data_IF_622512809640
#
_entry.id   IF_622512809640
#
_cell.length_a   1.000
_cell.length_b   1.000
_cell.length_c   1.000
_cell.angle_alpha   90.00
_cell.angle_beta   90.00
_cell.angle_gamma   90.00
#
_symmetry.space_group_name_H-M   'P 1'
#
loop_
_entity.id
_entity.type
_entity.pdbx_description
1 polymer ?
#
# COMPACT_ATOMS: atom_id res chain seq x y z
N UNK A 1 -20.12 -1.34 -1.08
CA UNK A 1 -19.12 -1.18 -1.74
C UNK A 1 -18.93 -2.59 -2.83
N UNK A 2 -19.41 -4.32 -2.23
CA UNK A 2 -19.32 -5.11 -2.86
C UNK A 2 -20.65 -5.19 -3.95
N UNK A 3 -21.81 -4.39 -3.59
CA UNK A 3 -22.91 -4.24 -4.73
C UNK A 3 -22.68 -2.86 -5.73
N UNK A 4 -21.60 -2.50 -5.99
CA UNK A 4 -21.15 -1.26 -6.57
C UNK A 4 -21.53 -0.11 -6.74
N UNK A 5 -22.24 -0.10 -5.22
CA UNK A 5 -23.02 1.84 -4.70
C UNK A 5 -22.02 2.42 -4.64
N UNK A 6 -20.46 2.32 -4.65
CA UNK A 6 -18.96 2.82 -5.12
C UNK A 6 -18.77 3.47 -5.92
N UNK A 7 -19.35 2.65 -7.30
CA UNK A 7 -18.62 2.16 -8.44
C UNK A 7 -17.77 1.20 -8.60
N UNK A 8 -17.80 0.99 -10.26
CA UNK A 8 -17.68 -0.50 -10.42
C UNK A 8 -15.71 -0.49 -9.90
N UNK A 9 -14.69 0.37 -10.30
CA UNK A 9 -13.59 0.23 -9.70
C UNK A 9 -13.66 -0.12 -8.34
N UNK A 10 -14.21 0.29 -7.66
CA UNK A 10 -14.23 0.31 -6.19
C UNK A 10 -15.19 -1.41 -5.78
N UNK A 11 -15.77 -1.47 -6.61
CA UNK A 11 -16.49 -2.86 -6.32
C UNK A 11 -15.36 -4.16 -6.88
N UNK A 12 -14.46 -3.92 -7.85
CA UNK A 12 -13.05 -4.67 -8.03
C UNK A 12 -12.40 -4.93 -6.82
N UNK A 13 -11.90 -3.50 -6.70
CA UNK A 13 -10.84 -3.65 -5.37
C UNK A 13 -11.44 -4.23 -3.85
N UNK A 14 -12.64 -3.73 -3.78
CA UNK A 14 -13.53 -4.76 -2.85
C UNK A 14 -13.36 -6.38 -2.96
N UNK A 15 -13.73 -6.78 -3.98
CA UNK A 15 -13.80 -7.99 -4.20
C UNK A 15 -12.37 -8.59 -4.13
N UNK A 16 -11.59 -8.10 -4.72
CA UNK A 16 -9.74 -8.50 -4.63
C UNK A 16 -9.52 -8.57 -2.78
N UNK A 17 -9.81 -7.59 -1.87
CA UNK A 17 -9.69 -7.33 -0.74
C UNK A 17 -10.13 -8.69 0.26
N UNK A 18 -11.62 -8.84 0.01
CA UNK A 18 -12.57 -9.91 0.08
C UNK A 18 -11.97 -11.79 -0.20
N UNK A 19 -11.95 -10.90 -1.58
CA UNK A 19 -10.91 -12.95 -1.70
C UNK A 19 -10.15 -13.31 -1.06
N UNK A 20 -8.62 -12.39 -1.45
CA UNK A 20 -7.29 -12.35 -0.28
C UNK A 20 -7.89 -12.80 1.12
N UNK A 21 -8.73 -11.89 2.08
CA UNK A 21 -9.59 -12.35 2.96
C UNK A 21 -9.52 -13.74 3.65
N UNK A 22 -10.52 -13.98 2.55
CA UNK A 22 -10.98 -15.76 2.41
C UNK A 22 -10.04 -16.54 2.42
N UNK A 23 -8.61 -16.65 1.34
CA UNK A 23 -7.72 -17.36 1.35
C UNK A 23 -6.83 -17.11 2.09
N UNK A 24 -6.99 -15.91 2.98
CA UNK A 24 -5.82 -15.97 4.44
C UNK A 24 -6.76 -16.46 5.55
N UNK A 25 -7.86 -17.18 5.76
CA UNK A 25 -9.04 -17.41 6.77
C UNK A 25 -9.24 -15.89 7.46
N UNK A 26 -9.65 -14.79 7.22
CA UNK A 26 -9.95 -13.81 7.50
C UNK A 26 -11.79 -14.10 8.08
N UNK A 27 -12.20 -13.68 9.38
CA UNK A 27 -13.56 -13.80 9.39
C UNK A 27 -14.17 -12.50 9.40
N UNK A 28 -13.57 -10.85 8.74
CA UNK A 28 -14.15 -10.15 9.16
C UNK A 28 -12.94 -9.00 8.26
N UNK A 29 -13.11 -8.12 7.66
CA UNK A 29 -12.15 -7.13 7.46
C UNK A 29 -12.39 -5.95 8.42
N UNK A 30 -11.23 -5.12 8.67
CA UNK A 30 -11.15 -3.67 9.43
C UNK A 30 -10.77 -2.86 8.61
N UNK A 31 -11.51 -2.05 9.46
CA UNK A 31 -11.29 -0.11 9.08
C UNK A 31 -9.56 0.22 9.57
N UNK A 32 -9.17 0.56 7.98
CA UNK A 32 -7.77 1.32 8.10
C UNK A 32 -7.52 2.69 8.32
N UNK A 33 -6.67 3.25 8.89
CA UNK A 33 -6.65 4.91 8.40
C UNK A 33 -5.82 5.66 7.80
N UNK A 34 -4.86 4.43 7.18
CA UNK A 34 -3.92 5.13 6.22
C UNK A 34 -3.19 3.74 5.17
N UNK A 35 -2.65 4.35 4.25
CA UNK A 35 -2.29 3.08 3.28
C UNK A 35 -0.44 3.55 3.24
N UNK A 36 0.30 2.78 3.16
CA UNK A 36 1.62 3.20 2.34
C UNK A 36 1.89 2.22 1.29
N UNK A 37 2.09 2.06 0.22
CA UNK A 37 1.61 1.35 -0.79
C UNK A 37 3.51 0.88 -1.58
N UNK A 38 4.26 -0.31 -1.55
CA UNK A 38 5.72 -0.55 -1.84
C UNK A 38 5.52 -0.79 -3.41
N UNK A 39 7.10 -1.08 -3.64
CA UNK A 39 7.31 -2.03 -4.93
C UNK A 39 6.47 -1.29 -6.37
N UNK A 40 6.32 0.02 -6.32
CA UNK A 40 5.91 1.03 -7.01
C UNK A 40 7.23 1.98 -8.28
N UNK A 41 8.46 0.44 -8.34
CA UNK A 41 9.01 0.89 -9.14
C UNK A 41 8.99 0.67 -10.74
N UNK A 42 9.22 1.45 -11.57
CA UNK A 42 9.32 0.72 -13.16
C UNK A 42 9.82 -0.37 -13.43
N UNK A 43 11.04 -1.08 -12.62
CA UNK A 43 11.57 -2.25 -12.29
C UNK A 43 10.75 -3.30 -12.01
N UNK A 44 9.81 -2.83 -11.32
CA UNK A 44 9.21 -3.70 -10.51
C UNK A 44 8.37 -4.71 -11.29
N UNK A 45 7.58 -3.24 -12.03
CA UNK A 45 5.86 -3.66 -12.13
C UNK A 45 6.40 -3.58 -14.01
N UNK A 46 6.68 -3.39 -14.42
CA UNK A 46 7.18 -3.19 -15.54
C UNK A 46 5.99 -2.41 -16.28
N UNK A 47 5.37 -2.80 -18.07
CA UNK A 47 4.62 -2.11 -18.88
C UNK A 47 3.32 -2.38 -18.11
N UNK A 48 3.06 -4.08 -18.05
CA UNK A 48 1.67 -4.52 -17.08
C UNK A 48 1.61 -3.90 -16.22
N UNK A 49 1.88 -3.50 -15.44
CA UNK A 49 1.71 -3.16 -14.21
C UNK A 49 1.54 -1.47 -13.82
N UNK A 50 2.20 -1.04 -15.28
CA UNK A 50 1.41 0.58 -15.51
C UNK A 50 0.35 0.86 -16.16
N UNK A 51 -0.25 0.01 -17.28
CA UNK A 51 -0.90 -0.40 -17.96
C UNK A 51 -2.66 -0.74 -17.01
N UNK A 52 -1.71 -1.86 -15.94
CA UNK A 52 -2.67 -1.98 -15.06
C UNK A 52 -3.15 -0.89 -14.17
N UNK A 53 -2.35 -0.11 -13.18
CA UNK A 53 -2.65 0.93 -12.56
C UNK A 53 -3.29 2.30 -13.45
N UNK A 54 -3.06 2.62 -14.78
CA UNK A 54 -4.10 3.37 -15.52
C UNK A 54 -5.65 2.72 -15.62
N UNK A 55 -5.32 1.41 -15.92
CA UNK A 55 -6.96 0.64 -15.99
C UNK A 55 -7.52 1.07 -14.91
N UNK A 56 -7.02 0.77 -13.42
CA UNK A 56 -7.71 1.06 -11.96
C UNK A 56 -8.41 2.87 -12.62
N UNK A 57 -7.30 4.24 -13.28
CA UNK A 57 -7.50 5.65 -12.56
C UNK A 57 -8.60 5.81 -13.73
N UNK A 58 -8.39 5.05 -14.99
CA UNK A 58 -9.61 5.31 -15.97
C UNK A 58 -11.11 4.86 -15.25
N UNK A 59 -10.88 3.43 -14.24
CA UNK A 59 -12.37 3.20 -13.53
C UNK A 59 -13.28 4.57 -12.62
N UNK A 60 -12.08 5.79 -12.48
CA UNK A 60 -12.58 6.49 -11.24
C UNK A 60 -11.88 6.22 -10.26
N UNK A 61 -11.42 5.21 -9.63
CA UNK A 61 -11.57 5.23 -8.07
C UNK A 61 -10.50 6.04 -7.59
N UNK A 62 -10.71 6.50 -6.25
CA UNK A 62 -9.63 6.81 -5.65
C UNK A 62 -9.57 6.75 -3.98
N UNK A 63 -8.01 6.67 -3.71
CA UNK A 63 -8.06 6.76 -1.92
C UNK A 63 -8.79 6.94 -1.29
N UNK A 64 -9.45 5.99 -0.18
CA UNK A 64 -10.70 6.36 0.60
C UNK A 64 -9.88 6.81 1.75
N UNK A 65 -8.81 6.60 2.00
CA UNK A 65 -7.96 6.58 3.31
C UNK A 65 -6.59 7.61 2.68
N UNK A 66 -6.17 8.41 3.73
CA UNK A 66 -4.45 8.56 3.33
C UNK A 66 -3.65 7.92 3.41
N UNK A 67 -3.22 8.02 1.76
CA UNK A 67 -2.26 6.75 0.83
C UNK A 67 -0.89 8.04 0.77
N UNK A 68 0.21 7.11 0.94
CA UNK A 68 1.52 7.53 0.33
C UNK A 68 2.02 6.73 -0.22
N UNK A 69 2.96 6.97 -1.17
CA UNK A 69 3.77 5.99 -1.82
C UNK A 69 5.37 5.83 -1.74
N UNK A 70 6.01 4.53 -1.61
CA UNK A 70 7.75 4.41 -1.66
C UNK A 70 8.23 5.27 -2.73
N UNK A 71 9.62 5.17 -2.25
CA UNK A 71 10.55 5.84 -3.48
C UNK A 71 9.91 4.89 -4.59
N UNK A 72 10.77 6.04 -5.93
CA UNK A 72 10.81 5.60 -7.10
C UNK A 72 12.04 4.75 -7.61
N UNK A 73 11.83 4.38 -8.99
CA UNK A 73 12.88 3.11 -9.07
C UNK A 73 13.97 4.23 -9.56
N UNK A 74 13.89 6.02 -8.98
CA UNK A 74 15.06 6.36 -9.73
C UNK A 74 14.90 7.91 -8.89
N UNK A 75 15.74 8.73 -8.64
CA UNK A 75 16.50 10.27 -8.39
C UNK A 75 15.20 10.93 -9.52
N UNK A 76 14.21 12.04 -9.12
CA UNK A 76 13.39 12.45 -10.15
C UNK A 76 13.94 13.64 -10.44
N UNK A 77 15.17 13.98 -10.20
CA UNK A 77 16.45 14.93 -10.43
C UNK A 77 17.29 15.49 -11.36
N UNK A 78 17.68 13.83 -10.64
CA UNK A 78 19.14 13.31 -11.20
C UNK A 78 19.64 12.00 -11.93
N UNK A 79 18.16 11.53 -12.08
CA UNK A 79 18.53 9.96 -13.14
C UNK A 79 19.22 10.26 -14.02
N UNK A 80 19.46 11.21 -15.23
CA UNK A 80 19.87 11.47 -16.20
C UNK A 80 21.49 11.27 -16.23
N UNK A 81 22.14 11.85 -14.70
CA UNK A 81 23.48 11.74 -13.69
C UNK A 81 23.79 10.47 -13.21
N UNK A 82 22.81 9.86 -13.08
CA UNK A 82 22.71 8.14 -13.19
C UNK A 82 22.60 7.08 -13.74
N UNK A 83 23.05 7.54 -15.42
CA UNK A 83 22.69 6.87 -16.31
C UNK A 83 21.53 6.37 -16.53
N UNK A 84 20.29 7.01 -16.15
CA UNK A 84 19.04 6.34 -15.80
C UNK A 84 18.63 6.84 -18.07
N UNK A 85 18.03 5.91 -18.30
CA UNK A 85 17.55 5.89 -19.29
C UNK A 85 15.99 6.76 -19.57
N UNK A 86 16.00 7.54 -20.61
CA UNK A 86 14.80 8.43 -21.09
C UNK A 86 13.75 7.86 -20.25
N UNK A 87 13.21 6.71 -21.46
CA UNK A 87 12.66 5.45 -21.38
C UNK A 87 11.98 5.46 -19.85
N UNK A 88 12.77 4.64 -18.97
CA UNK A 88 12.47 4.40 -17.83
C UNK A 88 12.29 5.32 -16.56
N UNK A 89 12.47 6.53 -16.91
CA UNK A 89 12.58 8.07 -16.07
C UNK A 89 11.10 8.03 -16.45
N UNK A 90 10.64 8.35 -17.63
CA UNK A 90 8.97 8.68 -18.08
C UNK A 90 7.91 8.11 -17.55
N UNK A 91 8.37 6.70 -18.04
CA UNK A 91 7.64 5.30 -17.54
C UNK A 91 7.67 5.54 -15.72
N UNK A 92 8.91 6.09 -15.06
CA UNK A 92 8.41 5.76 -13.64
C UNK A 92 7.50 6.82 -13.16
N UNK A 93 8.04 8.54 -13.75
CA UNK A 93 6.72 9.47 -13.53
C UNK A 93 5.62 9.45 -13.61
N UNK A 94 5.31 8.42 -14.80
CA UNK A 94 3.85 7.98 -15.42
C UNK A 94 3.22 6.95 -13.89
N UNK A 95 3.88 6.37 -13.26
CA UNK A 95 3.65 5.87 -12.44
C UNK A 95 3.40 6.42 -11.02
N UNK A 96 4.02 7.37 -10.91
CA UNK A 96 3.96 8.13 -9.45
C UNK A 96 2.66 9.49 -10.04
N UNK A 97 2.54 9.79 -11.30
CA UNK A 97 1.02 10.85 -11.51
C UNK A 97 -0.22 10.19 -11.73
N UNK A 98 0.18 8.70 -12.06
CA UNK A 98 -1.61 7.74 -11.97
C UNK A 98 -1.90 7.68 -9.88
N UNK A 99 -0.56 7.59 -9.72
CA UNK A 99 -0.53 7.01 -7.94
C UNK A 99 -1.45 9.08 -7.73
N UNK A 100 -0.75 9.66 -7.94
CA UNK A 100 -1.24 11.38 -7.74
C UNK A 100 -2.30 11.96 -8.04
N UNK A 101 -2.74 11.33 -9.15
CA UNK A 101 -4.42 11.15 -10.19
C UNK A 101 -5.25 10.45 -9.38
N UNK A 102 -4.96 9.31 -8.75
CA UNK A 102 -5.81 8.38 -7.44
C UNK A 102 -5.66 9.35 -5.68
N UNK A 103 -5.10 10.34 -5.90
CA UNK A 103 -5.48 10.88 -4.53
C UNK A 103 -4.02 10.05 -3.62
N UNK A 104 -3.00 9.92 -3.83
CA UNK A 104 -1.88 9.68 -3.31
C UNK A 104 -0.99 10.73 -3.16
N UNK A 105 0.08 10.92 -1.86
CA UNK A 105 0.70 11.66 -1.46
C UNK A 105 2.03 11.29 -2.26
N UNK A 106 3.17 11.63 -2.73
CA UNK A 106 3.98 11.22 -3.69
C UNK A 106 5.04 11.32 -2.40
N UNK A 107 4.98 10.92 -1.33
CA UNK A 107 5.91 11.01 -0.13
C UNK A 107 7.42 10.39 -0.86
N UNK A 108 7.49 9.26 -1.59
CA UNK A 108 8.64 8.59 -2.08
C UNK A 108 9.54 8.33 -1.10
N UNK A 109 9.41 8.08 0.47
CA UNK A 109 10.39 7.33 1.38
C UNK A 109 9.71 6.00 1.71
N UNK A 110 11.27 5.21 2.06
CA UNK A 110 10.83 3.90 2.82
C UNK A 110 10.36 4.05 4.28
N UNK A 111 9.95 5.67 4.65
CA UNK A 111 10.72 5.73 6.11
C UNK A 111 8.87 6.66 6.41
N UNK A 112 7.89 6.31 6.03
CA UNK A 112 6.17 6.74 6.22
C UNK A 112 5.98 7.17 7.42
N UNK A 113 6.50 6.60 8.92
CA UNK A 113 6.22 6.54 9.88
C UNK A 113 6.85 7.78 10.33
N UNK A 114 7.50 9.08 9.53
CA UNK A 114 8.28 10.53 9.86
C UNK A 114 7.27 10.83 9.31
N UNK A 115 6.25 10.69 8.66
CA UNK A 115 5.51 11.71 7.78
C UNK A 115 4.22 11.54 8.22
N UNK A 116 3.79 10.77 8.41
CA UNK A 116 2.16 10.11 8.68
C UNK A 116 2.14 9.90 10.27
N UNK A 117 0.75 10.50 11.00
CA UNK A 117 0.61 10.30 11.75
C UNK A 117 -0.58 9.04 12.05
N UNK A 118 0.40 7.81 12.51
CA UNK A 118 -0.06 6.48 13.22
C UNK A 118 -0.34 6.94 14.67
N UNK A 119 -1.51 6.06 15.15
CA UNK A 119 -1.13 6.08 16.39
C UNK A 119 -1.52 4.80 16.93
N UNK A 120 -1.21 4.46 18.51
CA UNK A 120 -1.21 3.00 18.93
C UNK A 120 -2.35 2.13 18.51
N UNK A 121 -2.59 1.20 18.40
CA UNK A 121 -3.65 0.35 17.94
C UNK A 121 -4.09 0.40 16.34
N UNK A 122 -4.14 1.43 15.92
CA UNK A 122 -4.33 2.03 14.16
C UNK A 122 -4.31 0.27 13.54
N UNK A 123 -5.25 0.06 12.56
CA UNK A 123 -5.17 -0.93 11.74
C UNK A 123 -4.86 0.39 10.43
N UNK A 124 -3.83 -0.19 9.40
CA UNK A 124 -3.04 0.42 8.57
C UNK A 124 -2.47 -0.35 7.49
N UNK A 125 -2.60 -0.31 6.18
CA UNK A 125 -2.07 -1.44 4.92
C UNK A 125 -1.06 -0.55 4.61
N UNK A 126 0.35 -0.91 5.12
CA UNK A 126 1.22 -0.72 4.23
C UNK A 126 2.40 -1.96 4.11
N UNK A 127 2.99 -1.59 2.98
CA UNK A 127 3.52 -2.64 2.24
C UNK A 127 5.32 -2.67 2.22
N UNK A 128 5.52 -1.63 2.56
CA UNK A 128 7.27 -1.23 2.91
C UNK A 128 7.61 -1.95 4.44
N UNK A 129 9.11 -2.65 3.83
CA UNK A 129 9.18 -3.65 4.67
C UNK A 129 10.06 -3.25 6.30
N UNK A 130 10.54 -2.21 6.17
CA UNK A 130 10.96 -1.54 7.37
C UNK A 130 10.38 -1.12 8.05
N UNK A 131 8.87 0.02 7.34
CA UNK A 131 7.50 0.27 7.80
C UNK A 131 7.04 -0.07 8.65
N UNK A 132 6.63 -1.47 8.17
CA UNK A 132 5.57 -2.48 8.79
C UNK A 132 5.99 -2.83 10.10
N UNK A 133 7.49 -3.35 10.33
CA UNK A 133 8.53 -3.23 11.49
C UNK A 133 8.22 -2.35 12.68
N UNK A 134 8.16 -0.96 11.98
CA UNK A 134 8.33 0.28 12.60
C UNK A 134 7.18 0.20 13.21
N UNK A 135 6.15 0.05 12.34
CA UNK A 135 4.59 0.57 12.61
C UNK A 135 4.28 -0.52 14.37
N UNK A 136 4.40 -2.06 13.63
CA UNK A 136 4.24 -2.82 14.69
C UNK A 136 4.75 -2.91 15.69
N UNK A 137 6.52 -2.51 16.21
CA UNK A 137 6.99 -2.76 17.36
C UNK A 137 7.12 -1.55 17.95
N UNK A 138 7.31 -0.48 17.44
CA UNK A 138 7.82 1.01 17.97
C UNK A 138 6.40 1.55 18.47
N UNK A 139 5.38 1.94 17.01
CA UNK A 139 4.24 2.30 17.63
C UNK A 139 3.25 1.57 17.92
N UNK A 140 3.11 0.40 18.13
CA UNK A 140 1.87 -0.46 18.15
C UNK A 140 0.61 -0.49 17.42
N UNK A 141 1.04 -0.13 16.31
CA UNK A 141 -0.02 0.36 15.16
C UNK A 141 -0.19 -1.29 14.65
N UNK A 142 -0.77 -1.78 13.41
CA UNK A 142 -0.98 -2.94 13.23
C UNK A 142 -0.80 -2.99 11.61
N UNK A 143 -0.46 -4.35 11.42
CA UNK A 143 -0.46 -4.15 9.54
C UNK A 143 0.27 -5.32 9.46
N UNK A 144 0.03 -6.39 8.50
CA UNK A 144 1.01 -7.88 7.63
C UNK A 144 1.94 -6.73 7.09
N UNK A 145 2.58 -7.67 6.60
CA UNK A 145 3.61 -7.07 5.16
C UNK A 145 2.74 -7.94 4.16
N UNK A 146 1.87 -6.87 4.00
CA UNK A 146 1.22 -7.13 2.39
C UNK A 146 2.12 -6.47 1.23
N UNK A 147 1.41 -7.69 0.24
CA UNK A 147 2.47 -6.87 -1.38
C UNK A 147 1.83 -5.82 -1.55
N UNK A 148 2.41 -4.71 -2.43
CA UNK A 148 2.21 -3.82 -2.73
C UNK A 148 0.52 -3.64 -3.48
N UNK A 149 0.70 -4.55 -4.26
CA UNK A 149 -0.80 -5.04 -4.57
C UNK A 149 -1.98 -4.90 -3.90
N UNK A 150 -1.58 -5.66 -3.13
CA UNK A 150 -3.12 -5.35 -1.36
C UNK A 150 -2.99 -4.62 -1.28
N UNK A 151 -1.89 -3.70 -0.54
CA UNK A 151 -2.15 -2.05 -0.39
C UNK A 151 -2.87 -0.89 -1.29
N UNK A 152 -2.66 -1.70 -2.05
CA UNK A 152 -3.53 -0.89 -3.54
C UNK A 152 -4.76 -0.39 -3.16
N UNK A 153 -5.41 -1.65 -3.08
CA UNK A 153 -6.37 -1.83 -2.96
C UNK A 153 -7.35 -1.96 -1.43
N UNK A 154 -6.41 -2.24 -0.78
CA UNK A 154 -7.31 -1.69 0.80
C UNK A 154 -6.85 -0.19 1.04
N UNK A 155 -6.05 0.39 0.30
CA UNK A 155 -6.23 1.80 0.54
C UNK A 155 -6.77 2.46 -0.60
N UNK A 156 -7.87 1.66 -1.66
CA UNK A 156 -8.98 2.14 -2.40
C UNK A 156 -10.31 1.98 -1.14
N UNK A 157 -10.20 0.77 -0.72
CA UNK A 157 -11.39 0.84 -0.03
C UNK A 157 -11.70 0.63 1.48
N UNK A 158 -10.55 1.44 1.80
CA UNK A 158 -9.96 1.92 3.36
C UNK A 158 -10.58 0.64 4.09
N UNK A 159 -10.18 -0.56 4.03
CA UNK A 159 -10.21 -2.05 4.69
C UNK A 159 -9.25 -2.97 4.39
N UNK A 160 -8.71 -3.59 5.63
CA UNK A 160 -8.08 -4.37 5.28
C UNK A 160 -8.03 -6.05 6.14
N UNK A 161 -7.94 -7.37 5.29
CA UNK A 161 -8.70 -8.89 5.94
C UNK A 161 -7.83 -8.55 7.62
N UNK A 162 -8.68 -9.34 8.45
CA UNK A 162 -8.29 -8.99 9.50
C UNK A 162 -7.85 -10.53 9.78
N UNK A 163 -6.55 -9.93 9.77
CA UNK A 163 -5.20 -11.67 10.09
C UNK A 163 -4.00 -11.18 10.32
N UNK A 164 -3.26 -12.09 10.57
CA UNK A 164 -1.41 -11.78 11.35
C UNK A 164 -1.67 -10.99 12.13
N UNK A 165 -0.74 -9.81 12.29
CA UNK A 165 -0.44 -8.83 12.76
C UNK A 165 -1.65 -7.94 12.93
N UNK A 166 -2.79 -7.73 12.10
CA UNK A 166 -3.99 -7.55 12.91
C UNK A 166 -4.67 -7.79 14.16
N UNK A 167 -4.62 -9.39 13.94
CA UNK A 167 -4.73 -10.12 15.42
C UNK A 167 -4.44 -9.93 16.85
N UNK A 168 -4.65 -9.39 18.10
CA UNK A 168 -4.04 -8.97 18.72
C UNK A 168 -3.32 -9.86 19.62
N UNK A 169 -4.16 -11.34 19.68
CA UNK A 169 -3.29 -12.32 20.36
C UNK A 169 -2.33 -13.21 19.35
N UNK A 170 -1.85 -13.10 18.22
CA UNK A 170 -0.85 -13.02 17.55
C UNK A 170 0.25 -12.13 17.54
N UNK A 171 0.05 -11.12 17.88
CA UNK A 171 1.32 -10.10 18.44
C UNK A 171 2.06 -10.60 20.04
N UNK A 172 1.28 -11.62 20.83
CA UNK A 172 1.95 -12.02 21.73
C UNK A 172 3.40 -12.78 21.28
N UNK A 173 4.53 -12.74 21.98
CA UNK A 173 5.74 -13.09 21.58
C UNK A 173 5.87 -14.55 22.16
N UNK A 174 6.12 -15.33 21.15
CA UNK A 174 6.13 -17.07 21.64
C UNK A 174 7.47 -17.36 22.09
N UNK A 175 8.44 -16.71 21.96
CA UNK A 175 10.12 -17.21 22.12
C UNK A 175 10.73 -15.77 22.68
N UNK A 176 11.16 -16.51 24.30
CA UNK A 176 11.66 -15.29 25.27
C UNK A 176 13.22 -15.26 25.07
N UNK A 177 14.40 -14.72 24.90
CA UNK A 177 15.54 -14.92 25.01
C UNK A 177 16.28 -14.44 26.60
N UNK A 178 16.88 -14.78 27.13
CA UNK A 178 17.48 -14.30 28.29
C UNK A 178 18.92 -13.62 27.20
N UNK A 179 19.20 -12.31 27.55
CA UNK A 179 20.30 -11.95 27.30
C UNK A 179 21.81 -11.79 28.25
#
# INVERSE_FOLDING_TARGET
MLEGDKGEGVRVAMNVVVKVGEVLGAERLVRITNAHISGISYKNIGDEGLEFLKSILESGVRFSVPTTINPAGIDLEDWKEMGVSESFAYKQREIIEVFKKMGATPLLSCTPYKYSKIKYRDHIAWSESNAVLYANSVIGARTNRDGGPLALFEGIVGRAPLVGMHVEENRRPTVVYDL
#
